data_IF_295516593883
#
_entry.id   IF_295516593883
#
_cell.length_a   1.000
_cell.length_b   1.000
_cell.length_c   1.000
_cell.angle_alpha   90.00
_cell.angle_beta   90.00
_cell.angle_gamma   90.00
#
_symmetry.space_group_name_H-M   'P 1'
#
loop_
_entity.id
_entity.type
_entity.pdbx_description
1 polymer ?
#
# COMPACT_ATOMS: atom_id res chain seq x y z
N UNK A 1 -46.76 10.37 -36.21
CA UNK A 1 -45.52 10.31 -36.28
C UNK A 1 -45.14 9.14 -35.28
N UNK A 2 -45.13 7.91 -35.29
CA UNK A 2 -45.46 6.74 -34.19
C UNK A 2 -43.31 6.26 -34.29
N UNK A 3 -43.39 6.76 -33.02
CA UNK A 3 -41.96 6.22 -32.69
C UNK A 3 -41.91 4.65 -32.63
N UNK A 4 -41.08 4.22 -33.52
CA UNK A 4 -40.98 2.83 -33.62
C UNK A 4 -39.73 2.57 -32.58
N UNK A 5 -40.04 2.19 -31.49
CA UNK A 5 -38.76 2.03 -30.68
C UNK A 5 -38.68 0.17 -30.94
N UNK A 6 -37.59 -0.17 -30.70
CA UNK A 6 -36.60 -1.35 -31.32
C UNK A 6 -37.04 -2.32 -30.30
N UNK A 7 -37.35 -3.21 -29.82
CA UNK A 7 -37.92 -4.24 -29.14
C UNK A 7 -36.78 -5.15 -29.07
N UNK A 8 -36.11 -4.75 -28.21
CA UNK A 8 -34.56 -5.74 -27.41
C UNK A 8 -34.70 -6.88 -27.19
N UNK A 9 -35.65 -7.79 -27.42
CA UNK A 9 -35.61 -9.36 -27.14
C UNK A 9 -36.93 -10.13 -27.61
N UNK A 10 -36.73 -9.97 -28.50
CA UNK A 10 -37.39 -10.82 -29.55
C UNK A 10 -36.73 -12.17 -29.24
N UNK A 11 -37.00 -13.17 -28.18
CA UNK A 11 -36.49 -14.59 -28.16
C UNK A 11 -37.07 -14.97 -29.51
N UNK A 12 -36.88 -16.17 -30.28
CA UNK A 12 -37.12 -16.09 -31.34
C UNK A 12 -37.64 -17.23 -31.14
N UNK A 13 -38.32 -17.39 -32.78
CA UNK A 13 -39.43 -18.28 -32.87
C UNK A 13 -39.14 -19.67 -31.96
N UNK A 14 -40.44 -20.06 -31.51
CA UNK A 14 -40.60 -21.43 -30.33
C UNK A 14 -40.58 -22.70 -31.95
N UNK A 15 -39.11 -22.80 -31.97
CA UNK A 15 -38.85 -24.36 -32.23
C UNK A 15 -38.53 -24.96 -30.84
N UNK A 16 -38.84 -26.65 -31.02
CA UNK A 16 -38.54 -27.35 -30.23
C UNK A 16 -37.35 -27.51 -29.73
N UNK A 17 -36.46 -26.80 -28.54
CA UNK A 17 -34.99 -27.03 -28.26
C UNK A 17 -34.63 -28.61 -29.02
N UNK A 18 -33.64 -28.60 -29.70
CA UNK A 18 -32.87 -29.74 -29.85
C UNK A 18 -32.60 -30.42 -28.58
N UNK A 19 -32.63 -32.04 -27.83
CA UNK A 19 -31.50 -32.47 -27.21
C UNK A 19 -30.37 -32.46 -26.54
N UNK A 20 -29.81 -32.04 -27.56
CA UNK A 20 -28.67 -31.48 -27.30
C UNK A 20 -28.51 -29.72 -26.57
N UNK A 21 -29.48 -29.09 -27.12
CA UNK A 21 -29.36 -27.90 -26.61
C UNK A 21 -30.41 -27.53 -25.03
N UNK A 22 -31.24 -28.40 -24.73
CA UNK A 22 -31.53 -28.70 -23.36
C UNK A 22 -30.31 -29.12 -22.48
N UNK A 23 -29.16 -29.94 -23.27
CA UNK A 23 -28.39 -30.64 -22.53
C UNK A 23 -27.31 -29.94 -21.85
N UNK A 24 -26.97 -29.15 -23.02
CA UNK A 24 -25.85 -27.72 -22.60
C UNK A 24 -26.82 -26.60 -21.97
N UNK A 25 -28.26 -26.29 -22.07
CA UNK A 25 -28.67 -25.50 -20.84
C UNK A 25 -28.67 -26.03 -19.66
N UNK A 26 -29.03 -27.25 -19.46
CA UNK A 26 -29.28 -27.85 -18.20
C UNK A 26 -27.53 -28.11 -17.47
N UNK A 27 -26.27 -28.19 -18.46
CA UNK A 27 -24.89 -28.24 -17.94
C UNK A 27 -24.60 -26.82 -17.59
N UNK A 28 -24.87 -25.65 -18.11
CA UNK A 28 -25.18 -24.44 -17.83
C UNK A 28 -25.43 -24.24 -16.43
N UNK A 29 -26.60 -24.72 -16.27
CA UNK A 29 -27.40 -24.36 -14.57
C UNK A 29 -26.36 -25.02 -13.57
N UNK A 30 -25.67 -25.91 -14.54
CA UNK A 30 -25.27 -27.18 -13.20
C UNK A 30 -23.43 -26.26 -13.41
N UNK A 31 -23.21 -25.72 -13.89
CA UNK A 31 -21.70 -25.61 -13.94
C UNK A 31 -20.75 -25.66 -12.82
N UNK A 32 -21.70 -25.70 -11.49
CA UNK A 32 -20.45 -25.98 -10.05
C UNK A 32 -20.39 -27.26 -9.70
N UNK A 33 -20.87 -27.88 -10.41
CA UNK A 33 -20.66 -29.58 -10.04
C UNK A 33 -19.82 -30.14 -11.52
N UNK A 34 -19.84 -29.69 -12.36
CA UNK A 34 -18.48 -30.25 -13.17
C UNK A 34 -17.32 -30.19 -13.04
N UNK A 35 -16.45 -31.46 -12.97
CA UNK A 35 -15.43 -31.64 -12.30
C UNK A 35 -14.29 -32.04 -13.86
N UNK A 36 -14.13 -33.72 -13.98
CA UNK A 36 -13.09 -33.92 -15.17
C UNK A 36 -14.23 -33.34 -16.42
N UNK A 37 -13.50 -33.07 -17.33
CA UNK A 37 -14.34 -32.71 -18.69
C UNK A 37 -13.13 -33.29 -19.71
N UNK A 38 -12.31 -33.97 -19.64
CA UNK A 38 -11.90 -34.62 -20.64
C UNK A 38 -12.12 -35.22 -21.80
N UNK A 39 -13.15 -36.54 -21.12
CA UNK A 39 -13.73 -36.85 -22.67
C UNK A 39 -15.02 -36.61 -23.20
N UNK A 40 -15.39 -34.99 -23.00
CA UNK A 40 -16.45 -34.35 -23.82
C UNK A 40 -16.00 -33.50 -24.68
N UNK A 41 -16.34 -33.32 -26.15
CA UNK A 41 -16.35 -32.86 -27.13
C UNK A 41 -15.75 -31.27 -26.96
N UNK A 42 -15.07 -31.06 -27.85
CA UNK A 42 -14.47 -29.41 -27.90
C UNK A 42 -15.76 -28.69 -28.22
N UNK A 43 -16.68 -29.17 -29.23
CA UNK A 43 -17.76 -27.74 -29.61
C UNK A 43 -18.93 -27.81 -28.11
N UNK A 44 -19.21 -29.04 -27.70
CA UNK A 44 -19.70 -29.04 -26.31
C UNK A 44 -18.91 -27.51 -25.69
N UNK A 45 -17.61 -28.14 -25.39
CA UNK A 45 -16.79 -27.20 -24.45
C UNK A 45 -16.77 -25.93 -24.54
N UNK A 46 -17.12 -25.66 -25.95
CA UNK A 46 -16.80 -24.34 -26.35
C UNK A 46 -18.30 -23.48 -26.04
N UNK A 47 -19.21 -24.04 -26.10
CA UNK A 47 -20.24 -23.79 -25.60
C UNK A 47 -20.70 -23.51 -24.17
N UNK A 48 -20.55 -24.61 -22.94
CA UNK A 48 -20.12 -24.49 -21.94
C UNK A 48 -19.27 -23.56 -20.97
N UNK A 49 -17.94 -23.56 -21.45
CA UNK A 49 -17.14 -22.87 -20.74
C UNK A 49 -17.39 -21.34 -20.52
N UNK A 50 -18.08 -20.51 -21.71
CA UNK A 50 -18.01 -19.00 -21.81
C UNK A 50 -19.00 -18.82 -20.47
N UNK A 51 -19.79 -19.81 -20.07
CA UNK A 51 -20.58 -19.18 -18.90
C UNK A 51 -20.51 -19.59 -17.69
N UNK A 52 -19.01 -20.49 -17.49
CA UNK A 52 -18.47 -20.13 -16.38
C UNK A 52 -17.59 -19.05 -15.70
N UNK A 53 -17.90 -19.22 -14.47
CA UNK A 53 -16.66 -18.37 -13.79
C UNK A 53 -14.82 -19.07 -13.43
N UNK A 54 -14.62 -17.71 -13.28
CA UNK A 54 -12.93 -17.93 -13.26
C UNK A 54 -12.83 -19.24 -12.24
N UNK A 55 -13.32 -19.04 -11.21
CA UNK A 55 -12.77 -20.10 -9.84
C UNK A 55 -13.84 -21.58 -10.61
N UNK A 56 -14.60 -21.27 -11.18
CA UNK A 56 -15.45 -23.13 -11.59
C UNK A 56 -14.61 -22.90 -12.87
N UNK A 57 -14.26 -22.35 -13.70
CA UNK A 57 -12.92 -22.68 -14.81
C UNK A 57 -11.63 -22.97 -14.31
N UNK A 58 -11.09 -22.58 -13.00
CA UNK A 58 -9.95 -22.92 -12.61
C UNK A 58 -10.20 -24.41 -12.08
N UNK A 59 -11.13 -24.77 -11.17
CA UNK A 59 -11.77 -26.02 -10.80
C UNK A 59 -11.56 -27.00 -11.82
N UNK A 60 -12.27 -26.98 -13.11
CA UNK A 60 -12.63 -28.09 -14.20
C UNK A 60 -10.63 -28.18 -14.81
N UNK A 61 -10.20 -27.14 -14.57
CA UNK A 61 -8.21 -27.41 -15.12
C UNK A 61 -7.80 -27.98 -14.36
N UNK A 62 -7.88 -27.76 -13.31
CA UNK A 62 -7.39 -28.27 -12.02
C UNK A 62 -7.86 -30.19 -11.61
N UNK A 63 -8.91 -30.28 -12.65
CA UNK A 63 -9.41 -31.50 -11.96
C UNK A 63 -9.67 -32.54 -13.52
N UNK A 64 -9.23 -31.88 -14.81
CA UNK A 64 -9.30 -32.44 -15.45
C UNK A 64 -7.11 -33.36 -15.70
N UNK A 65 -7.27 -34.26 -15.93
CA UNK A 65 -6.39 -34.76 -16.47
C UNK A 65 -6.54 -35.89 -17.53
N UNK A 66 -4.99 -35.56 -18.14
CA UNK A 66 -4.36 -35.88 -19.58
C UNK A 66 -5.15 -35.35 -20.61
N UNK A 67 -5.71 -34.43 -20.82
CA UNK A 67 -6.46 -33.27 -22.01
C UNK A 67 -6.05 -31.87 -21.82
N UNK A 68 -5.09 -31.54 -22.63
CA UNK A 68 -4.64 -29.94 -22.82
C UNK A 68 -5.96 -28.96 -23.30
N UNK A 69 -6.77 -28.28 -21.88
CA UNK A 69 -7.89 -27.65 -22.69
C UNK A 69 -7.13 -25.80 -23.07
N UNK A 70 -6.54 -25.72 -23.21
CA UNK A 70 -5.06 -24.62 -23.12
C UNK A 70 -5.81 -23.86 -24.19
N UNK A 71 -6.11 -24.34 -25.77
CA UNK A 71 -6.64 -23.12 -27.17
C UNK A 71 -7.82 -22.83 -26.42
N UNK A 72 -8.95 -23.61 -26.10
CA UNK A 72 -10.22 -23.10 -25.30
C UNK A 72 -10.59 -21.91 -24.04
N UNK A 73 -9.34 -22.17 -23.21
CA UNK A 73 -9.20 -21.75 -21.95
C UNK A 73 -8.38 -20.12 -22.03
N UNK A 74 -7.57 -20.36 -22.72
CA UNK A 74 -6.69 -19.13 -22.34
C UNK A 74 -7.40 -18.10 -23.22
N UNK A 75 -8.13 -18.01 -24.04
CA UNK A 75 -8.66 -17.01 -24.59
C UNK A 75 -9.98 -16.88 -23.56
N UNK A 76 -10.63 -17.49 -22.87
CA UNK A 76 -11.41 -17.07 -21.42
C UNK A 76 -11.09 -16.44 -20.21
N UNK A 77 -9.77 -16.81 -19.91
CA UNK A 77 -8.90 -16.31 -19.26
C UNK A 77 -8.45 -14.77 -19.48
N UNK A 78 -8.32 -14.54 -20.71
CA UNK A 78 -8.04 -13.31 -21.27
C UNK A 78 -9.20 -12.19 -21.21
N UNK A 79 -10.76 -12.96 -21.42
CA UNK A 79 -11.88 -12.17 -21.02
C UNK A 79 -12.25 -12.41 -19.42
N UNK A 80 -11.62 -13.28 -18.64
CA UNK A 80 -12.06 -13.28 -17.21
C UNK A 80 -11.17 -11.88 -16.84
N UNK A 81 -9.82 -11.91 -17.43
CA UNK A 81 -9.15 -10.46 -16.54
C UNK A 81 -9.07 -9.65 -17.30
N UNK A 82 -9.79 -8.91 -18.57
CA UNK A 82 -10.50 -7.79 -18.72
C UNK A 82 -11.91 -7.48 -17.88
N UNK A 83 -12.69 -8.46 -17.68
CA UNK A 83 -13.65 -8.49 -16.54
C UNK A 83 -13.32 -7.77 -15.51
N UNK A 84 -12.56 -8.36 -15.12
CA UNK A 84 -12.21 -8.40 -13.08
C UNK A 84 -11.43 -7.44 -13.23
N UNK A 85 -10.41 -7.04 -13.87
CA UNK A 85 -9.31 -5.94 -13.59
C UNK A 85 -9.48 -4.52 -14.69
N UNK A 86 -10.19 -4.89 -15.13
CA UNK A 86 -10.82 -3.70 -16.51
C UNK A 86 -9.58 -3.57 -17.79
N UNK A 87 -9.95 -2.94 -18.99
CA UNK A 87 -8.83 -2.96 -19.84
C UNK A 87 -8.01 -1.91 -19.60
N UNK A 88 -7.10 -1.08 -19.08
CA UNK A 88 -6.05 -0.42 -18.91
C UNK A 88 -5.50 -1.59 -18.03
N UNK A 89 -5.68 -2.39 -16.98
CA UNK A 89 -4.52 -3.27 -16.67
C UNK A 89 -4.21 -4.09 -17.55
N UNK A 90 -5.57 -4.63 -18.66
CA UNK A 90 -5.24 -5.81 -19.42
C UNK A 90 -3.98 -5.34 -20.53
N UNK A 91 -4.49 -3.92 -21.16
CA UNK A 91 -3.66 -3.49 -21.93
C UNK A 91 -1.99 -2.88 -21.52
N UNK A 92 -1.98 -2.71 -19.79
CA UNK A 92 -0.61 -3.06 -19.83
C UNK A 92 -0.04 -4.35 -19.53
N UNK A 93 -0.75 -5.55 -19.12
CA UNK A 93 -0.41 -6.74 -19.28
C UNK A 93 0.05 -6.80 -20.81
N UNK A 94 -0.65 -6.54 -22.10
CA UNK A 94 -0.15 -7.29 -23.30
C UNK A 94 1.27 -6.61 -23.94
N UNK A 95 1.60 -5.14 -23.44
CA UNK A 95 2.28 -4.04 -23.84
C UNK A 95 3.54 -4.47 -22.93
N UNK A 96 3.39 -5.00 -22.02
CA UNK A 96 4.48 -5.84 -20.87
C UNK A 96 4.96 -7.00 -21.71
N UNK A 97 4.38 -7.51 -22.22
CA UNK A 97 4.43 -8.63 -22.86
C UNK A 97 5.10 -8.44 -24.40
N UNK A 98 4.87 -7.57 -25.22
CA UNK A 98 5.28 -7.13 -26.32
C UNK A 98 6.73 -6.09 -26.27
N UNK A 99 7.07 -5.93 -25.34
CA UNK A 99 8.29 -5.02 -25.03
C UNK A 99 8.79 -6.60 -24.57
N UNK A 100 8.72 -7.05 -23.71
CA UNK A 100 9.31 -8.15 -23.62
C UNK A 100 9.94 -9.19 -24.70
N UNK A 101 9.12 -9.09 -25.95
CA UNK A 101 8.77 -10.39 -26.70
C UNK A 101 8.35 -11.72 -25.44
N UNK A 102 7.92 -11.83 -24.80
CA UNK A 102 7.21 -13.20 -23.80
C UNK A 102 5.63 -13.19 -23.75
N UNK A 103 5.29 -14.43 -24.13
CA UNK A 103 4.06 -14.94 -24.08
C UNK A 103 4.33 -15.56 -22.89
N UNK A 104 2.87 -15.39 -21.78
CA UNK A 104 2.71 -15.99 -21.11
C UNK A 104 0.90 -16.57 -20.94
N UNK A 105 0.58 -17.64 -20.06
CA UNK A 105 -0.67 -18.12 -19.93
C UNK A 105 -1.02 -17.31 -18.97
N UNK A 106 -2.44 -16.85 -20.15
CA UNK A 106 -3.18 -15.54 -19.11
C UNK A 106 -4.04 -16.27 -18.18
N UNK A 107 -3.81 -17.44 -17.79
CA UNK A 107 -4.31 -18.19 -15.98
C UNK A 107 -3.22 -17.53 -15.25
N UNK A 108 -1.64 -17.83 -15.15
CA UNK A 108 -0.85 -17.90 -14.12
C UNK A 108 -0.91 -16.41 -14.27
N UNK A 109 -1.15 -15.07 -15.55
CA UNK A 109 -1.21 -13.64 -14.94
C UNK A 109 -2.52 -13.39 -14.17
N UNK A 110 -3.43 -14.31 -14.26
CA UNK A 110 -4.56 -14.14 -13.21
C UNK A 110 -4.35 -14.26 -12.01
N UNK A 111 -3.45 -15.71 -11.66
CA UNK A 111 -3.53 -15.87 -9.95
C UNK A 111 -2.20 -14.64 -9.84
N UNK A 112 -1.07 -14.43 -10.59
CA UNK A 112 -0.44 -13.55 -9.26
C UNK A 112 -0.98 -12.04 -9.96
N UNK A 113 -2.05 -12.09 -10.28
CA UNK A 113 -2.50 -10.62 -10.32
C UNK A 113 -3.59 -10.96 -8.91
N UNK A 114 -4.19 -11.87 -8.46
CA UNK A 114 -5.00 -12.12 -7.22
C UNK A 114 -4.03 -12.40 -6.34
N UNK A 115 -2.75 -12.95 -5.96
CA UNK A 115 -1.83 -12.50 -4.88
C UNK A 115 -1.54 -11.44 -4.48
N UNK A 116 -1.14 -10.60 -5.78
CA UNK A 116 -1.00 -9.22 -5.47
C UNK A 116 -2.04 -8.18 -4.92
N UNK A 117 -3.38 -8.34 -5.31
CA UNK A 117 -4.63 -7.54 -4.62
C UNK A 117 -4.49 -8.46 -3.20
N UNK A 118 -4.67 -9.68 -3.27
CA UNK A 118 -4.93 -10.05 -1.32
C UNK A 118 -3.68 -9.50 -0.79
N UNK A 119 -2.84 -9.36 -1.20
CA UNK A 119 -1.10 -8.73 -0.19
C UNK A 119 -1.55 -7.01 0.12
N UNK A 120 -1.89 -6.55 -1.06
CA UNK A 120 -2.16 -4.99 -1.37
C UNK A 120 -3.27 -4.84 0.40
N UNK A 121 -4.85 -5.99 -0.05
CA UNK A 121 -5.61 -5.85 0.97
C UNK A 121 -5.09 -6.21 2.64
N UNK A 122 -4.58 -7.57 2.45
CA UNK A 122 -3.82 -7.56 3.75
C UNK A 122 -3.16 -6.37 4.22
N UNK A 123 -2.04 -6.12 3.84
CA UNK A 123 -1.40 -4.67 4.04
C UNK A 123 -2.24 -4.03 4.66
N UNK A 124 -3.43 -3.42 3.86
CA UNK A 124 -4.11 -2.51 4.35
C UNK A 124 -4.83 -2.68 5.58
N UNK A 125 -5.32 -3.96 5.67
CA UNK A 125 -6.02 -4.81 7.02
C UNK A 125 -5.07 -4.60 7.86
N UNK A 126 -3.82 -4.68 8.05
CA UNK A 126 -2.22 -4.80 8.96
C UNK A 126 -2.36 -3.24 9.39
N UNK A 127 -2.60 -2.70 8.70
CA UNK A 127 -2.24 -1.01 8.70
C UNK A 127 -3.39 -0.68 9.72
N UNK A 128 -4.55 -0.86 9.34
CA UNK A 128 -5.54 -0.70 10.20
C UNK A 128 -5.64 -0.76 11.51
N UNK A 129 -5.92 -2.63 11.81
CA UNK A 129 -5.56 -3.64 12.73
C UNK A 129 -4.15 -2.63 13.77
N UNK A 130 -3.32 -2.18 13.30
CA UNK A 130 -2.14 -1.44 14.32
C UNK A 130 -2.61 -0.01 14.38
N UNK A 131 -3.09 0.64 13.71
CA UNK A 131 -3.70 1.96 14.42
C UNK A 131 -5.16 1.85 15.55
N UNK A 132 -5.86 0.70 15.22
CA UNK A 132 -6.68 0.90 16.75
C UNK A 132 -5.91 0.15 17.81
N UNK A 133 -4.88 -0.79 17.52
CA UNK A 133 -4.02 -1.15 18.72
C UNK A 133 -3.30 0.25 19.06
N UNK A 134 -2.84 0.95 18.62
CA UNK A 134 -2.06 2.17 18.99
C UNK A 134 -3.11 2.76 19.98
N UNK A 135 -4.30 3.28 19.27
CA UNK A 135 -5.33 4.36 19.89
C UNK A 135 -5.85 3.50 21.25
N UNK A 136 -6.02 1.92 21.00
CA UNK A 136 -6.15 1.45 22.29
C UNK A 136 -5.14 1.30 23.41
N UNK A 137 -4.25 1.49 23.22
CA UNK A 137 -3.07 1.82 23.76
C UNK A 137 -2.74 3.08 24.30
N UNK A 138 -3.03 4.15 23.79
CA UNK A 138 -3.23 5.33 24.07
C UNK A 138 -4.37 5.68 25.37
N UNK A 139 -5.32 4.66 25.31
CA UNK A 139 -6.68 5.26 25.37
C UNK A 139 -6.34 4.11 27.47
N UNK A 140 -5.56 2.84 27.36
CA UNK A 140 -5.05 2.40 28.27
C UNK A 140 -4.03 3.22 28.86
N UNK A 141 -3.13 3.69 28.48
CA UNK A 141 -2.20 4.57 28.78
C UNK A 141 -2.55 5.87 29.95
N UNK A 142 -3.61 6.48 28.97
CA UNK A 142 -4.66 7.63 30.15
C UNK A 142 -5.06 6.85 31.51
N UNK A 143 -6.28 5.68 31.40
CA UNK A 143 -6.49 5.31 32.05
C UNK A 143 -5.55 4.68 33.45
N UNK A 144 -5.91 5.55 34.71
CA UNK A 144 -6.50 5.44 35.63
C UNK A 144 -5.71 3.84 36.41
N UNK A 145 -4.64 3.90 36.39
CA UNK A 145 -4.10 2.59 36.99
C UNK A 145 -4.07 2.24 38.80
N UNK A 146 -5.09 1.82 39.11
CA UNK A 146 -4.85 1.45 40.96
C UNK A 146 -3.30 0.67 41.03
N UNK A 147 -2.66 1.68 42.23
CA UNK A 147 -1.11 1.04 41.94
C UNK A 147 -1.55 0.05 43.41
N UNK A 148 -1.18 -1.17 43.31
CA UNK A 148 -1.33 -1.75 44.37
C UNK A 148 0.18 -2.19 45.08
N UNK A 149 0.85 -1.45 44.52
CA UNK A 149 2.09 -1.27 45.14
C UNK A 149 2.49 -0.23 46.33
N UNK A 150 1.97 -1.30 47.39
CA UNK A 150 1.98 -0.66 48.98
C UNK A 150 3.29 -0.25 48.53
N UNK A 151 3.97 1.75 48.76
CA UNK A 151 4.94 1.87 48.97
C UNK A 151 6.00 1.36 50.01
N UNK A 152 7.55 0.67 49.32
CA UNK A 152 7.91 0.11 50.50
C UNK A 152 7.97 0.68 51.52
N UNK A 153 7.44 0.03 52.67
CA UNK A 153 7.57 0.36 54.31
C UNK A 153 8.67 0.81 54.38
N UNK A 154 9.07 2.38 54.07
CA UNK A 154 10.45 3.20 54.21
C UNK A 154 10.18 3.55 55.37
N UNK A 155 10.37 3.09 56.78
CA UNK A 155 10.70 3.68 58.23
C UNK A 155 9.97 5.28 58.62
N UNK A 156 9.20 5.58 59.31
CA UNK A 156 8.77 6.44 59.74
C UNK A 156 9.79 7.86 59.45
N UNK A 157 9.50 8.42 58.57
CA UNK A 157 9.75 9.56 58.58
C UNK A 157 9.15 10.73 59.20
N UNK A 158 9.49 11.44 60.48
CA UNK A 158 9.10 11.82 61.95
C UNK A 158 8.61 13.64 61.07
N UNK A 159 7.10 13.41 60.57
CA UNK A 159 6.49 14.74 60.51
C UNK A 159 6.40 15.76 61.62
N UNK A 160 7.18 15.90 62.33
CA UNK A 160 7.12 17.10 63.78
C UNK A 160 8.31 17.11 64.07
N UNK A 161 8.95 18.30 64.86
CA UNK A 161 9.94 18.98 65.82
C UNK A 161 11.50 17.61 65.34
N UNK A 162 12.16 19.08 65.07
CA UNK A 162 13.71 18.40 65.01
C UNK A 162 14.69 19.54 64.69
N UNK A 163 15.47 20.41 65.66
CA UNK A 163 15.61 21.14 65.73
C UNK A 163 17.49 19.92 65.55
N UNK A 164 18.27 20.53 65.00
CA UNK A 164 19.51 20.17 64.47
C UNK A 164 20.25 20.66 63.27
N UNK A 165 21.70 20.96 63.61
CA UNK A 165 22.28 21.97 62.62
C UNK A 165 23.06 21.36 61.54
N UNK A 166 23.18 22.00 60.46
CA UNK A 166 24.33 22.26 59.60
C UNK A 166 23.98 22.68 57.92
N UNK A 167 24.64 23.68 57.89
CA UNK A 167 24.77 24.17 56.53
C UNK A 167 23.33 24.84 55.39
N UNK A 168 23.22 26.05 56.17
CA UNK A 168 22.33 26.88 54.94
C UNK A 168 24.02 27.31 54.22
N UNK A 169 23.69 26.37 52.83
CA UNK A 169 24.52 27.05 51.65
C UNK A 169 23.37 26.85 50.72
N UNK A 170 23.20 28.27 50.24
CA UNK A 170 22.85 28.56 49.21
C UNK A 170 22.30 27.79 47.57
N UNK A 171 20.69 27.67 47.72
CA UNK A 171 19.98 28.31 46.39
C UNK A 171 18.66 27.94 46.56
N UNK A 172 18.13 28.17 46.97
CA UNK A 172 16.45 28.32 47.20
C UNK A 172 16.20 29.40 45.46
N UNK A 173 16.42 28.48 44.63
CA UNK A 173 15.97 29.08 43.39
C UNK A 173 15.38 27.44 42.57
N UNK A 174 14.28 28.03 42.56
CA UNK A 174 12.71 27.07 42.29
C UNK A 174 12.96 26.58 40.95
N UNK A 175 12.70 24.69 41.16
CA UNK A 175 12.15 24.00 40.22
C UNK A 175 11.80 24.70 38.58
N UNK A 176 10.57 26.00 38.50
CA UNK A 176 10.90 26.61 37.41
C UNK A 176 11.99 26.91 36.80
N UNK A 177 12.91 27.78 37.82
CA UNK A 177 14.31 28.51 37.15
C UNK A 177 15.04 27.00 36.25
N UNK A 178 15.24 25.61 37.01
CA UNK A 178 15.62 24.61 36.56
C UNK A 178 15.42 24.54 34.77
N UNK A 179 14.09 23.92 35.36
CA UNK A 179 12.75 24.21 34.16
C UNK A 179 13.24 24.61 32.80
N UNK A 180 12.86 26.10 33.18
CA UNK A 180 13.23 27.00 31.80
C UNK A 180 14.70 27.32 31.38
N UNK A 181 16.25 26.63 32.56
CA UNK A 181 17.22 26.69 31.92
C UNK A 181 17.58 25.38 30.72
N UNK A 182 17.22 24.38 30.94
CA UNK A 182 16.82 23.35 30.30
C UNK A 182 16.17 23.47 29.03
N UNK A 183 15.09 24.42 28.82
CA UNK A 183 14.19 24.29 27.82
C UNK A 183 14.67 25.57 26.83
N UNK A 184 15.68 25.94 27.80
CA UNK A 184 16.41 27.01 26.98
C UNK A 184 17.47 26.72 25.60
N UNK A 185 18.43 25.53 26.94
CA UNK A 185 19.34 24.63 25.95
C UNK A 185 18.14 23.46 24.98
N UNK A 186 17.44 23.41 25.40
CA UNK A 186 16.80 22.70 24.06
C UNK A 186 15.83 23.19 23.09
N UNK A 187 16.60 24.80 23.02
CA UNK A 187 15.65 25.25 21.96
C UNK A 187 16.48 25.33 20.69
N UNK A 188 15.52 25.59 19.45
CA UNK A 188 15.68 25.38 18.05
C UNK A 188 16.93 26.57 17.61
N UNK A 189 17.26 26.98 18.60
CA UNK A 189 18.09 28.49 18.21
C UNK A 189 19.67 28.10 18.79
N UNK A 190 19.43 27.48 19.99
CA UNK A 190 20.88 26.74 20.61
C UNK A 190 21.46 25.74 19.92
N UNK A 191 20.47 24.74 19.02
CA UNK A 191 21.01 23.71 18.85
C UNK A 191 21.60 24.17 17.10
N UNK A 192 20.70 25.23 16.35
CA UNK A 192 21.46 25.89 15.18
C UNK A 192 22.96 26.66 15.28
N UNK A 193 22.78 27.57 16.56
CA UNK A 193 24.56 27.57 17.00
C UNK A 193 25.36 26.83 16.94
N UNK A 194 24.84 26.00 17.94
CA UNK A 194 25.66 24.74 17.69
C UNK A 194 26.12 24.23 16.91
N UNK A 195 25.37 23.78 15.85
CA UNK A 195 25.77 22.73 14.13
C UNK A 195 26.01 24.25 13.66
N UNK A 196 25.85 25.69 13.78
CA UNK A 196 26.83 26.20 13.04
C UNK A 196 28.12 26.63 13.51
N UNK A 197 28.55 26.10 14.70
CA UNK A 197 29.78 26.51 15.49
C UNK A 197 30.66 24.76 15.15
N UNK A 198 30.05 23.95 14.78
CA UNK A 198 30.31 22.30 14.65
C UNK A 198 30.74 22.74 12.96
N UNK A 199 30.07 23.47 12.13
CA UNK A 199 30.24 23.54 10.61
C UNK A 199 31.84 24.21 10.10
N UNK A 200 31.58 25.16 11.79
CA UNK A 200 32.83 25.57 11.51
C UNK A 200 34.26 25.30 12.00
N UNK A 201 33.81 24.33 12.73
CA UNK A 201 35.08 23.60 13.21
C UNK A 201 35.91 22.44 11.98
N UNK A 202 34.62 21.90 11.75
CA UNK A 202 34.77 21.04 10.30
C UNK A 202 36.20 21.75 9.19
N UNK A 203 35.66 22.87 9.02
CA UNK A 203 35.98 23.68 7.85
C UNK A 203 37.63 23.93 8.03
N UNK A 204 37.98 23.63 9.16
CA UNK A 204 39.48 23.83 9.88
C UNK A 204 40.53 22.83 9.24
N UNK A 205 39.79 21.69 8.96
CA UNK A 205 40.58 20.26 8.58
C UNK A 205 40.24 19.73 7.32
N UNK A 206 40.01 20.72 6.08
CA UNK A 206 40.22 20.50 4.65
C UNK A 206 41.57 21.11 4.28
N UNK A 207 42.38 20.18 4.01
CA UNK A 207 44.04 20.57 3.42
C UNK A 207 43.88 21.57 2.40
N UNK A 208 44.48 22.78 2.45
CA UNK A 208 44.36 23.55 1.23
C UNK A 208 45.76 22.92 0.41
N UNK A 209 44.97 23.10 -1.33
CA UNK A 209 46.11 22.71 -2.15
C UNK A 209 45.77 24.15 -2.50
N UNK A 210 47.39 24.65 -2.71
CA UNK A 210 47.82 25.90 -3.10
C UNK A 210 47.32 25.90 -4.79
N UNK A 211 47.05 26.38 -5.55
CA UNK A 211 47.29 26.65 -7.09
C UNK A 211 47.34 27.85 -6.96
N UNK A 212 48.67 28.34 -7.55
CA UNK A 212 49.15 30.35 -7.40
C UNK A 212 48.36 31.03 -8.86
N UNK A 213 48.27 32.28 -8.44
CA UNK A 213 47.80 33.16 -8.92
C UNK A 213 48.63 33.91 -10.57
N UNK A 214 48.17 33.26 -11.53
CA UNK A 214 48.30 34.06 -12.78
C UNK A 214 47.59 35.22 -13.26
N UNK A 215 48.14 36.37 -13.95
CA UNK A 215 47.53 37.62 -13.67
C UNK A 215 46.96 37.76 -15.24
N UNK A 216 46.36 39.23 -14.94
CA UNK A 216 45.59 39.73 -15.73
C UNK A 216 44.57 39.17 -16.96
N UNK A 217 43.16 40.08 -17.28
CA UNK A 217 43.03 40.77 -18.00
C UNK A 217 41.56 41.40 -18.02
N UNK A 218 41.20 42.28 -18.55
CA UNK A 218 39.89 43.18 -17.73
C UNK A 218 38.74 42.49 -19.35
N UNK A 219 37.29 42.62 -19.73
CA UNK A 219 36.66 43.31 -20.02
C UNK A 219 35.01 42.94 -19.61
N UNK A 220 34.08 43.96 -19.77
CA UNK A 220 33.24 43.90 -19.01
C UNK A 220 31.58 43.41 -20.28
N UNK A 221 30.87 43.03 -19.71
CA UNK A 221 29.08 44.17 -19.91
C UNK A 221 28.52 43.75 -19.31
N UNK A 222 27.08 44.35 -18.80
CA UNK A 222 25.97 44.41 -18.61
C UNK A 222 24.86 43.58 -18.78
N UNK A 223 23.58 43.07 -18.66
CA UNK A 223 22.47 43.45 -17.78
C UNK A 223 21.47 42.77 -17.19
N UNK A 224 20.90 43.86 -16.53
CA UNK A 224 19.13 43.52 -16.31
C UNK A 224 18.71 41.45 -16.27
N UNK A 225 17.75 41.70 -15.19
CA UNK A 225 16.94 42.43 -14.35
C UNK A 225 16.06 41.77 -13.76
N UNK A 226 15.27 42.39 -12.34
CA UNK A 226 15.02 41.86 -11.33
C UNK A 226 13.07 41.69 -11.86
N UNK A 227 12.57 40.84 -11.17
CA UNK A 227 10.67 41.17 -10.70
C UNK A 227 11.01 39.85 -9.60
N UNK A 228 10.08 40.22 -8.29
CA UNK A 228 9.53 39.43 -7.28
C UNK A 228 8.03 38.67 -7.61
N UNK A 229 7.91 38.05 -7.26
CA UNK A 229 6.33 37.43 -7.62
C UNK A 229 5.87 37.11 -5.82
N UNK A 230 4.40 38.39 -5.33
CA UNK A 230 4.00 38.35 -4.33
C UNK A 230 2.23 37.07 -4.68
N UNK A 231 1.97 36.61 -3.13
CA UNK A 231 1.09 35.58 -2.79
C UNK A 231 -0.26 36.45 -3.01
N UNK A 232 -1.06 35.82 -3.42
CA UNK A 232 -2.53 36.10 -2.72
C UNK A 232 -2.71 34.56 -2.04
#
# INVERSE_FOLDING_TARGET
>A
MDRYMPDRNRKGMRTVPSLLDLCIQKAIDNVKYLGDVGGTDEQFLGQILPHCNAEQLKHIEDSTEGRDLTPLTDSLWKSFYERKFGERSFNSVVDKMRSKKVTFKWRQLYEAKLKDVEEAQQKSIMRMKQLYQNEDAQKKSRQVKLCTKVPPSSHKRNCYGGWGPGSIVGSSKSSLMKKSKVDFLNSPEVRNLTALRKNVVQKNDRPICIRKPGSYSSTGSTSQGSKPFQRR
#
